data_IF_932178042143
#
_entry.id   IF_932178042143
#
_cell.length_a   1.000
_cell.length_b   1.000
_cell.length_c   1.000
_cell.angle_alpha   90.00
_cell.angle_beta   90.00
_cell.angle_gamma   90.00
#
_symmetry.space_group_name_H-M   'P 1'
#
loop_
_entity.id
_entity.type
_entity.pdbx_description
1 polymer ?
#
# COMPACT_ATOMS: atom_id res chain seq x y z
N UNK A 1 9.11 -49.46 52.13
CA UNK A 1 8.73 -49.78 51.03
C UNK A 1 9.32 -49.22 49.74
N UNK A 2 10.53 -49.24 49.35
CA UNK A 2 10.79 -50.64 48.74
C UNK A 2 10.49 -51.52 47.34
N UNK A 3 10.74 -51.10 46.06
CA UNK A 3 11.53 -51.90 45.44
C UNK A 3 11.38 -51.09 43.78
N UNK A 4 12.78 -51.06 43.43
CA UNK A 4 12.88 -50.76 42.04
C UNK A 4 12.10 -51.41 40.63
N UNK A 5 12.63 -51.46 39.17
CA UNK A 5 13.19 -50.74 38.60
C UNK A 5 13.80 -51.44 37.10
N UNK A 6 14.24 -51.63 36.17
CA UNK A 6 14.56 -51.84 35.05
C UNK A 6 13.50 -51.85 33.76
N UNK A 7 14.09 -51.36 32.66
CA UNK A 7 14.55 -51.41 31.63
C UNK A 7 14.31 -52.20 30.48
N UNK A 8 14.10 -52.26 29.21
CA UNK A 8 14.78 -51.70 27.89
C UNK A 8 14.35 -51.81 26.38
N UNK A 9 14.13 -50.98 25.36
CA UNK A 9 14.44 -51.31 24.55
C UNK A 9 13.82 -50.74 23.32
N UNK A 10 14.08 -49.58 22.86
CA UNK A 10 14.78 -49.62 21.24
C UNK A 10 14.49 -50.59 20.11
N UNK A 11 13.73 -49.66 18.93
CA UNK A 11 13.68 -49.73 17.82
C UNK A 11 13.72 -48.89 16.79
N UNK A 12 15.02 -48.93 16.28
CA UNK A 12 15.40 -47.85 14.74
C UNK A 12 14.44 -48.80 13.36
N UNK A 13 14.03 -48.17 12.11
CA UNK A 13 13.69 -48.50 10.74
C UNK A 13 14.06 -47.29 10.23
N UNK A 14 15.38 -47.36 9.74
CA UNK A 14 15.90 -47.08 8.08
C UNK A 14 15.15 -47.16 7.06
N UNK A 15 14.73 -46.39 5.78
CA UNK A 15 14.51 -46.95 4.85
C UNK A 15 14.98 -45.98 3.98
N UNK A 16 16.01 -45.96 3.33
CA UNK A 16 17.00 -45.56 2.04
C UNK A 16 16.73 -46.49 1.18
N UNK A 17 16.37 -45.44 -0.24
CA UNK A 17 16.22 -46.06 -1.74
C UNK A 17 17.36 -45.06 -2.33
N UNK A 18 18.09 -45.89 -3.23
CA UNK A 18 19.08 -45.74 -3.89
C UNK A 18 18.79 -45.40 -5.02
N UNK A 19 19.26 -44.49 -6.39
CA UNK A 19 19.44 -43.93 -7.51
C UNK A 19 19.60 -44.92 -8.29
N UNK A 20 19.11 -45.15 -9.63
CA UNK A 20 20.01 -45.01 -10.88
C UNK A 20 19.03 -44.94 -12.60
N UNK A 21 19.77 -44.54 -13.38
CA UNK A 21 18.76 -43.55 -14.65
C UNK A 21 18.63 -44.38 -16.09
N UNK A 22 17.81 -43.34 -17.22
CA UNK A 22 17.97 -43.77 -18.38
C UNK A 22 17.89 -42.30 -18.91
N UNK A 23 19.06 -42.56 -19.60
CA UNK A 23 19.17 -41.17 -20.95
C UNK A 23 18.57 -41.98 -22.36
N UNK A 24 17.92 -40.45 -23.09
CA UNK A 24 17.25 -40.35 -24.14
C UNK A 24 16.87 -39.16 -24.76
N UNK A 25 17.71 -39.07 -25.85
CA UNK A 25 18.27 -37.91 -26.65
C UNK A 25 17.01 -37.22 -28.12
N UNK A 26 17.03 -36.10 -27.67
CA UNK A 26 16.68 -35.11 -28.79
C UNK A 26 16.32 -35.22 -30.21
N UNK A 27 15.27 -34.70 -31.01
CA UNK A 27 14.54 -33.66 -31.85
C UNK A 27 13.63 -33.32 -31.97
N UNK A 28 12.85 -32.30 -32.57
CA UNK A 28 12.97 -31.22 -33.29
C UNK A 28 11.86 -30.91 -33.53
N UNK A 29 11.54 -29.37 -33.98
CA UNK A 29 10.78 -28.53 -34.85
C UNK A 29 9.52 -28.15 -34.66
N UNK A 30 9.16 -26.76 -33.80
CA UNK A 30 8.46 -25.85 -34.46
C UNK A 30 6.93 -26.12 -34.81
N UNK A 31 6.18 -24.77 -34.29
CA UNK A 31 4.91 -23.87 -34.38
C UNK A 31 3.83 -23.98 -33.98
N UNK A 32 3.22 -23.20 -33.03
CA UNK A 32 2.17 -22.46 -32.62
C UNK A 32 0.70 -23.10 -32.33
N UNK A 33 0.16 -22.19 -31.62
CA UNK A 33 -1.04 -22.22 -30.70
C UNK A 33 -1.19 -23.00 -30.12
N UNK A 34 -1.64 -22.75 -28.22
CA UNK A 34 -1.92 -23.14 -26.90
C UNK A 34 -1.73 -22.46 -25.86
N UNK A 35 -1.54 -21.36 -25.75
CA UNK A 35 -1.33 -20.39 -24.66
C UNK A 35 -1.97 -20.70 -23.04
N UNK A 36 -3.64 -21.21 -23.06
CA UNK A 36 -4.46 -21.22 -22.48
C UNK A 36 -4.24 -22.64 -21.16
N UNK A 37 -3.88 -23.54 -22.04
CA UNK A 37 -3.44 -25.00 -21.10
C UNK A 37 -2.66 -24.62 -20.13
N UNK A 38 -1.76 -24.16 -20.23
CA UNK A 38 -0.14 -24.29 -19.41
C UNK A 38 -0.25 -23.55 -18.09
N UNK A 39 -1.38 -22.29 -18.50
CA UNK A 39 -2.00 -21.31 -17.33
C UNK A 39 -2.40 -22.48 -15.89
N UNK A 40 -3.24 -22.78 -17.01
CA UNK A 40 -3.98 -24.06 -15.58
C UNK A 40 -3.19 -25.00 -15.08
N UNK A 41 -2.66 -25.56 -15.58
CA UNK A 41 -1.76 -26.79 -14.94
C UNK A 41 -0.37 -25.90 -14.11
N UNK A 42 0.16 -25.20 -14.98
CA UNK A 42 1.01 -24.09 -13.56
C UNK A 42 0.16 -23.63 -12.14
N UNK A 43 -1.01 -23.22 -12.53
CA UNK A 43 -1.64 -22.52 -11.89
C UNK A 43 -2.00 -24.20 -10.28
N UNK A 44 -2.14 -25.15 -10.71
CA UNK A 44 -2.55 -26.34 -10.12
C UNK A 44 -1.59 -27.03 -9.17
N UNK A 45 -0.46 -26.52 -9.80
CA UNK A 45 0.94 -27.03 -9.23
C UNK A 45 0.93 -25.87 -8.17
N UNK A 46 0.95 -25.14 -8.25
CA UNK A 46 1.32 -23.88 -7.61
C UNK A 46 0.30 -24.04 -6.13
N UNK A 47 -1.03 -24.36 -5.98
CA UNK A 47 -2.12 -24.72 -5.79
C UNK A 47 -1.75 -25.83 -4.72
N UNK A 48 -0.49 -26.41 -4.91
CA UNK A 48 -0.46 -27.88 -3.89
C UNK A 48 0.61 -27.53 -3.23
N UNK A 49 1.40 -26.83 -3.12
CA UNK A 49 2.71 -26.58 -2.48
C UNK A 49 3.05 -25.35 -1.74
N UNK A 50 1.34 -24.62 -1.30
CA UNK A 50 1.53 -23.45 -0.42
C UNK A 50 0.92 -24.22 0.75
N UNK A 51 1.20 -23.80 1.84
CA UNK A 51 0.28 -24.22 3.27
C UNK A 51 -1.48 -23.75 3.27
N UNK A 52 -2.43 -24.77 2.72
CA UNK A 52 -3.53 -24.20 2.89
C UNK A 52 -4.15 -22.89 3.96
N UNK A 53 -3.71 -21.89 3.07
CA UNK A 53 -4.68 -20.58 4.19
C UNK A 53 -5.43 -20.97 3.88
N UNK A 54 -6.76 -21.89 5.15
CA UNK A 54 -8.32 -22.31 5.05
C UNK A 54 -8.93 -21.06 5.14
N UNK A 55 -9.82 -21.14 4.26
CA UNK A 55 -11.35 -20.56 4.50
C UNK A 55 -11.56 -19.86 5.41
N UNK A 56 -11.38 -20.52 6.76
CA UNK A 56 -11.67 -20.82 8.27
C UNK A 56 -10.56 -19.38 8.75
N UNK A 57 -9.80 -19.02 8.39
CA UNK A 57 -8.87 -18.26 8.33
C UNK A 57 -9.21 -16.55 7.99
N UNK A 58 -9.68 -16.09 6.60
CA UNK A 58 -9.95 -14.78 6.46
C UNK A 58 -11.13 -14.42 6.57
N UNK A 59 -12.26 -16.08 6.93
CA UNK A 59 -13.69 -14.95 7.43
C UNK A 59 -14.65 -14.18 6.86
N UNK A 60 -14.16 -14.47 5.36
CA UNK A 60 -14.92 -13.81 4.47
C UNK A 60 -14.11 -12.64 3.91
N UNK A 61 -13.26 -12.72 3.90
CA UNK A 61 -11.69 -11.78 3.70
C UNK A 61 -11.34 -12.36 2.19
N UNK A 62 -10.91 -11.29 1.43
CA UNK A 62 -10.12 -12.32 0.13
C UNK A 62 -8.32 -12.45 0.93
N UNK A 63 -8.38 -13.59 0.76
CA UNK A 63 -6.65 -14.13 1.29
C UNK A 63 -5.94 -13.66 0.13
N UNK A 64 -4.62 -13.91 0.26
CA UNK A 64 -3.34 -12.95 -0.60
C UNK A 64 -3.82 -13.85 -2.04
N UNK A 65 -3.87 -15.03 -2.19
CA UNK A 65 -4.44 -15.50 -3.75
C UNK A 65 -5.53 -14.90 -3.87
N UNK A 66 -6.72 -14.42 -3.94
CA UNK A 66 -7.67 -14.11 -3.92
C UNK A 66 -7.63 -12.46 -4.17
N UNK A 67 -6.78 -11.79 -3.62
CA UNK A 67 -6.54 -10.56 -3.69
C UNK A 67 -5.51 -10.51 -5.52
N UNK A 68 -4.52 -11.25 -5.07
CA UNK A 68 -3.67 -11.35 -6.45
C UNK A 68 -4.60 -11.64 -7.73
N UNK A 69 -5.58 -12.31 -7.52
CA UNK A 69 -6.56 -12.80 -8.87
C UNK A 69 -7.60 -11.84 -8.76
N UNK A 70 -8.11 -11.18 -7.77
CA UNK A 70 -8.70 -9.71 -8.11
C UNK A 70 -8.15 -8.59 -8.70
N UNK A 71 -7.03 -8.02 -8.31
CA UNK A 71 -5.75 -7.30 -8.85
C UNK A 71 -5.33 -7.65 -10.74
N UNK A 72 -5.52 -8.47 -10.33
CA UNK A 72 -5.18 -8.81 -12.38
C UNK A 72 -6.07 -8.95 -13.10
N UNK A 73 -6.99 -9.18 -12.71
CA UNK A 73 -8.79 -9.31 -13.66
C UNK A 73 -8.97 -7.85 -13.75
N UNK A 74 -8.82 -6.77 -13.17
CA UNK A 74 -9.12 -5.58 -12.95
C UNK A 74 -7.93 -4.96 -14.41
N UNK A 75 -6.72 -5.13 -14.08
CA UNK A 75 -5.85 -5.55 -15.47
C UNK A 75 -6.56 -5.72 -16.61
N UNK A 76 -7.40 -6.83 -16.67
CA UNK A 76 -7.54 -7.47 -17.90
C UNK A 76 -8.98 -6.74 -18.31
N UNK A 77 -9.69 -6.10 -17.34
CA UNK A 77 -11.13 -5.81 -17.59
C UNK A 77 -10.78 -4.18 -18.13
N UNK A 78 -9.77 -3.47 -17.78
CA UNK A 78 -9.99 -2.05 -18.17
C UNK A 78 -8.23 -1.63 -18.53
N UNK A 79 -8.16 -2.39 -19.67
CA UNK A 79 -6.58 -2.39 -19.45
C UNK A 79 -5.94 -0.99 -20.51
N UNK A 80 -7.02 -0.04 -20.93
CA UNK A 80 -6.28 1.16 -21.32
C UNK A 80 -6.02 1.88 -20.75
N UNK A 81 -6.76 1.32 -19.33
CA UNK A 81 -6.57 2.87 -17.97
C UNK A 81 -5.81 2.63 -16.80
N UNK A 82 -5.16 1.04 -16.88
CA UNK A 82 -5.23 0.30 -15.87
C UNK A 82 -3.89 -0.38 -16.60
N UNK A 83 -2.82 -0.45 -14.97
CA UNK A 83 -1.32 -1.46 -15.55
C UNK A 83 -1.01 -1.98 -13.97
N UNK A 84 -0.88 -3.12 -13.94
CA UNK A 84 -0.43 -3.98 -12.38
C UNK A 84 1.06 -4.23 -12.74
N UNK A 85 1.61 -3.97 -11.90
CA UNK A 85 3.22 -4.47 -11.01
C UNK A 85 3.50 -4.62 -9.86
N UNK A 86 4.66 -4.99 -9.57
CA UNK A 86 5.15 -5.34 -8.39
C UNK A 86 6.57 -4.59 -7.69
N UNK A 87 6.11 -4.03 -6.27
CA UNK A 87 7.26 -2.83 -6.38
C UNK A 87 8.24 -3.82 -5.00
N UNK A 88 8.16 -4.71 -4.82
CA UNK A 88 8.77 -6.19 -4.11
C UNK A 88 8.06 -7.13 -3.95
N UNK A 89 8.68 -7.93 -2.95
CA UNK A 89 8.17 -9.35 -2.38
C UNK A 89 7.97 -9.05 -0.67
N UNK A 90 6.85 -9.53 0.03
CA UNK A 90 7.11 -9.94 1.47
C UNK A 90 8.05 -10.70 1.78
N UNK A 91 8.65 -11.14 2.99
CA UNK A 91 9.34 -11.62 3.84
C UNK A 91 9.20 -13.09 3.17
N UNK A 92 7.94 -13.62 3.11
CA UNK A 92 7.29 -15.12 2.82
C UNK A 92 6.98 -15.03 1.06
N UNK A 93 7.68 -13.66 0.12
CA UNK A 93 7.59 -14.17 -1.26
C UNK A 93 6.44 -13.59 -1.87
N UNK A 94 5.54 -13.15 -1.01
CA UNK A 94 4.15 -12.87 -1.45
C UNK A 94 4.49 -11.11 -2.09
N UNK A 95 3.99 -11.12 -3.29
CA UNK A 95 4.05 -10.01 -4.20
C UNK A 95 3.40 -8.27 -3.86
N UNK A 96 4.18 -7.38 -3.71
CA UNK A 96 3.15 -6.51 -3.28
C UNK A 96 2.70 -5.65 -4.69
N UNK A 97 1.26 -6.02 -4.87
CA UNK A 97 1.24 -5.96 -6.49
C UNK A 97 0.69 -4.23 -6.28
N UNK A 98 0.50 -3.49 -7.38
CA UNK A 98 0.27 -1.88 -7.52
C UNK A 98 -0.50 -2.05 -8.81
N UNK A 99 -1.86 -1.71 -8.68
CA UNK A 99 -2.89 -1.33 -9.99
C UNK A 99 -2.63 0.15 -9.46
N UNK A 100 -2.10 0.85 -11.27
CA UNK A 100 -2.32 1.95 -11.18
C UNK A 100 -3.40 1.88 -12.70
N UNK A 101 -4.22 3.32 -12.32
CA UNK A 101 -4.99 3.80 -12.85
C UNK A 101 -4.57 5.28 -13.36
N UNK A 102 -4.85 5.68 -14.72
CA UNK A 102 -4.19 7.01 -15.51
C UNK A 102 -5.23 6.46 -17.19
N UNK A 103 -5.36 7.60 -17.60
CA UNK A 103 -5.25 7.45 -19.27
C UNK A 103 -4.13 7.08 -20.29
N UNK A 104 -2.95 7.13 -19.32
CA UNK A 104 -1.74 7.03 -20.16
C UNK A 104 -1.20 5.44 -19.23
N UNK A 105 -1.46 4.65 -18.44
CA UNK A 105 -0.82 3.74 -17.67
C UNK A 105 0.55 3.95 -17.66
N UNK A 106 1.60 4.12 -17.09
CA UNK A 106 3.16 3.91 -17.57
C UNK A 106 3.92 4.64 -17.69
N UNK A 107 3.29 5.38 -18.60
CA UNK A 107 3.84 7.44 -19.11
C UNK A 107 3.83 7.91 -18.26
N UNK A 108 4.95 8.54 -18.38
CA UNK A 108 5.24 9.81 -17.32
C UNK A 108 4.68 10.83 -17.87
N UNK A 109 4.48 11.62 -17.32
CA UNK A 109 3.56 12.72 -17.58
C UNK A 109 3.52 14.11 -16.55
N UNK A 110 2.96 15.01 -17.03
CA UNK A 110 3.29 16.40 -15.21
C UNK A 110 1.84 16.30 -15.21
N UNK A 111 1.32 15.52 -14.53
CA UNK A 111 0.16 15.36 -14.16
C UNK A 111 0.53 14.61 -12.81
N UNK A 112 -0.20 15.20 -11.51
CA UNK A 112 0.47 14.62 -9.79
C UNK A 112 0.24 13.10 -9.66
N UNK A 113 1.13 12.39 -9.43
CA UNK A 113 0.97 11.12 -8.68
C UNK A 113 0.46 10.48 -7.24
N UNK A 114 -0.56 10.28 -6.98
CA UNK A 114 -1.21 9.85 -5.94
C UNK A 114 -1.11 8.38 -5.77
N UNK A 115 -0.80 8.11 -4.59
CA UNK A 115 -0.50 6.71 -3.62
C UNK A 115 -1.99 6.34 -2.74
N UNK A 116 -2.69 5.41 -3.06
CA UNK A 116 -3.34 4.49 -1.16
C UNK A 116 -2.46 3.65 -1.24
N UNK A 117 -2.41 3.03 0.22
CA UNK A 117 -1.57 2.19 0.72
C UNK A 117 -2.79 1.28 1.43
N UNK A 118 -2.69 0.10 1.26
CA UNK A 118 -3.80 -0.61 2.19
C UNK A 118 -2.89 -1.62 3.08
N UNK A 119 -3.20 -1.41 4.50
CA UNK A 119 -2.93 -3.48 5.53
C UNK A 119 -1.66 -2.97 5.41
N UNK A 120 -0.83 -2.02 6.26
CA UNK A 120 0.59 -1.82 6.42
C UNK A 120 0.56 -2.59 7.67
N UNK A 121 -0.37 -2.46 8.58
CA UNK A 121 -0.65 -3.87 9.68
C UNK A 121 -1.26 -4.65 9.32
N UNK A 122 -0.78 -6.31 9.22
CA UNK A 122 -1.82 -6.90 8.98
C UNK A 122 -2.94 -7.59 9.03
N UNK A 123 -3.30 -6.79 10.89
CA UNK A 123 -4.42 -6.94 11.48
C UNK A 123 -5.68 -5.98 11.40
N UNK A 124 -4.98 -5.59 10.37
CA UNK A 124 -6.24 -4.26 10.19
C UNK A 124 -6.68 -4.47 8.17
N UNK A 125 -6.93 -5.43 8.10
CA UNK A 125 -7.60 -5.71 6.80
C UNK A 125 -8.78 -4.59 6.00
N UNK A 126 -9.26 -3.65 6.74
CA UNK A 126 -10.39 -3.25 5.78
C UNK A 126 -9.99 -2.58 4.95
N UNK A 127 -8.66 -1.41 4.62
CA UNK A 127 -7.82 -0.57 3.41
C UNK A 127 -7.35 -1.82 2.26
N UNK A 128 -7.56 -3.01 2.55
CA UNK A 128 -7.26 -4.28 2.00
C UNK A 128 -8.38 -4.26 0.73
N UNK A 129 -9.44 -4.56 1.74
CA UNK A 129 -10.90 -4.96 1.12
C UNK A 129 -10.82 -3.50 0.03
N UNK A 130 -11.46 -1.97 0.86
CA UNK A 130 -11.81 -1.35 -0.03
C UNK A 130 -10.80 -0.71 -0.77
N UNK A 131 -9.49 -0.91 -1.11
CA UNK A 131 -8.78 -0.39 -2.54
C UNK A 131 -9.22 -1.06 -3.28
N UNK A 132 -9.54 -2.42 -3.50
CA UNK A 132 -9.86 -3.14 -4.70
C UNK A 132 -11.29 -2.91 -5.38
N UNK A 133 -12.07 -2.31 -3.91
CA UNK A 133 -13.54 -1.55 -4.27
C UNK A 133 -13.07 -0.66 -5.17
N UNK A 134 -12.55 0.28 -4.62
CA UNK A 134 -11.76 1.55 -5.48
C UNK A 134 -11.69 1.71 -6.72
N UNK A 135 -10.67 0.53 -7.38
CA UNK A 135 -9.66 0.60 -8.47
C UNK A 135 -11.19 -0.25 -8.92
N UNK A 136 -11.82 -1.24 -8.68
CA UNK A 136 -13.13 -1.54 -9.30
C UNK A 136 -13.99 -0.92 -9.96
N UNK A 137 -14.32 0.44 -8.89
CA UNK A 137 -15.34 1.29 -9.04
C UNK A 137 -14.65 2.22 -10.26
N UNK A 138 -13.61 3.00 -10.06
CA UNK A 138 -13.10 3.49 -11.30
C UNK A 138 -12.94 3.05 -12.80
N UNK A 139 -12.41 1.71 -12.65
CA UNK A 139 -12.87 0.61 -13.63
C UNK A 139 -14.21 0.51 -14.58
N UNK A 140 -15.08 0.44 -13.23
CA UNK A 140 -16.54 0.24 -13.57
C UNK A 140 -17.25 1.53 -14.31
N UNK A 141 -16.45 2.79 -13.64
CA UNK A 141 -16.99 4.38 -13.68
C UNK A 141 -16.48 5.67 -14.70
N UNK A 142 -15.31 4.88 -15.10
CA UNK A 142 -14.81 5.52 -16.32
C UNK A 142 -15.87 6.26 -17.67
N UNK A 143 -15.40 7.43 -17.65
CA UNK A 143 -16.80 7.99 -19.35
C UNK A 143 -18.09 7.64 -18.68
N UNK A 144 -18.42 7.31 -17.22
CA UNK A 144 -20.10 7.12 -16.85
C UNK A 144 -20.01 8.16 -16.01
N UNK A 145 -18.77 8.28 -14.96
CA UNK A 145 -18.84 9.42 -13.88
C UNK A 145 -17.93 10.36 -13.95
N UNK A 146 -18.78 11.67 -13.85
CA UNK A 146 -17.42 13.07 -14.55
C UNK A 146 -16.21 12.87 -13.47
N UNK A 147 -17.07 12.58 -11.75
CA UNK A 147 -15.64 12.19 -10.75
C UNK A 147 -14.24 11.53 -11.24
N UNK A 148 -14.93 10.40 -12.00
CA UNK A 148 -14.26 8.90 -12.33
C UNK A 148 -13.34 9.47 -13.73
N UNK A 149 -13.83 10.19 -14.88
CA UNK A 149 -13.33 10.64 -15.47
C UNK A 149 -12.02 11.72 -14.95
N UNK A 150 -12.41 12.81 -14.57
CA UNK A 150 -11.19 13.25 -14.10
C UNK A 150 -10.44 13.31 -13.20
N UNK A 151 -10.74 11.76 -12.26
CA UNK A 151 -9.29 11.30 -11.62
C UNK A 151 -8.77 10.16 -12.67
N UNK A 152 -9.27 9.63 -14.09
CA UNK A 152 -8.23 9.12 -14.79
C UNK A 152 -7.18 9.75 -15.73
N UNK A 153 -8.01 11.08 -16.01
CA UNK A 153 -7.68 11.88 -17.45
C UNK A 153 -6.53 12.81 -16.72
N UNK A 154 -6.40 12.88 -15.29
CA UNK A 154 -5.52 14.20 -15.25
C UNK A 154 -4.46 14.02 -14.13
N UNK A 155 -4.33 12.29 -13.31
CA UNK A 155 -3.75 12.15 -12.19
C UNK A 155 -3.21 10.63 -12.82
N UNK A 156 -1.81 9.97 -12.20
CA UNK A 156 -1.44 8.77 -11.83
C UNK A 156 -2.02 8.53 -10.83
N UNK A 157 -3.15 7.59 -10.33
CA UNK A 157 -3.52 6.82 -9.25
C UNK A 157 -2.60 5.76 -8.87
N UNK A 158 -2.44 5.17 -8.21
CA UNK A 158 -1.58 4.19 -7.83
C UNK A 158 -2.15 3.54 -6.63
N UNK A 159 -2.74 2.31 -6.74
CA UNK A 159 -3.24 1.54 -5.45
C UNK A 159 -2.00 0.24 -5.35
N UNK A 160 -1.60 0.38 -3.92
CA UNK A 160 -1.05 -1.04 -3.19
C UNK A 160 -2.21 -1.53 -1.94
N UNK A 161 -2.96 -2.22 -2.54
CA UNK A 161 -4.06 -2.76 -1.53
C UNK A 161 -3.48 -3.29 0.01
N UNK A 162 -2.25 -3.95 -0.35
CA UNK A 162 -1.05 -4.79 0.76
C UNK A 162 -0.02 -4.35 0.95
N UNK A 163 0.59 -4.10 1.75
CA UNK A 163 1.62 -3.96 1.69
C UNK A 163 2.68 -5.19 3.16
N UNK A 164 1.17 -5.40 3.55
CA UNK A 164 1.68 -6.83 4.67
C UNK A 164 1.28 -7.76 4.60
N UNK A 165 1.11 -8.56 3.39
CA UNK A 165 0.78 -9.71 3.17
C UNK A 165 0.76 -11.05 4.03
N UNK A 166 2.08 -10.93 4.52
CA UNK A 166 2.55 -12.16 5.54
C UNK A 166 1.60 -11.75 7.23
N UNK A 167 1.31 -10.52 7.45
CA UNK A 167 0.81 -9.96 8.86
C UNK A 167 -0.45 -10.73 8.69
N UNK A 168 -1.13 -10.16 7.53
CA UNK A 168 -2.44 -10.64 6.96
C UNK A 168 -2.64 -11.83 7.40
N UNK A 169 -1.75 -13.00 6.93
CA UNK A 169 -2.32 -14.18 6.63
C UNK A 169 -2.07 -14.91 8.44
N UNK A 170 -1.02 -14.17 8.73
CA UNK A 170 -0.91 -14.84 10.07
C UNK A 170 -2.01 -13.63 11.29
N UNK A 171 -2.62 -13.14 10.92
CA UNK A 171 -3.51 -12.55 11.76
C UNK A 171 -2.98 -11.50 12.30
N UNK A 172 -1.88 -10.72 12.07
CA UNK A 172 -0.95 -10.16 13.62
C UNK A 172 -0.83 -8.75 12.95
N UNK A 173 -0.36 -7.53 13.52
CA UNK A 173 0.06 -6.34 13.13
C UNK A 173 1.48 -6.89 12.61
N UNK A 174 2.53 -7.28 13.24
CA UNK A 174 3.46 -7.32 12.09
C UNK A 174 3.91 -7.82 11.21
N UNK A 175 5.05 -7.91 10.17
CA UNK A 175 5.50 -8.34 9.33
C UNK A 175 5.75 -10.30 9.52
N UNK A 176 6.13 -11.13 8.45
CA UNK A 176 6.49 -12.27 9.10
C UNK A 176 7.66 -12.11 10.08
N UNK A 177 8.59 -11.29 10.31
CA UNK A 177 9.66 -11.09 11.15
C UNK A 177 9.03 -10.62 12.09
N UNK A 178 7.67 -10.61 12.40
CA UNK A 178 7.07 -10.06 13.80
C UNK A 178 7.67 -8.31 14.24
N UNK A 179 7.70 -7.72 12.96
CA UNK A 179 7.96 -5.79 13.45
C UNK A 179 7.16 -5.01 12.73
N UNK A 180 6.93 -4.11 13.30
CA UNK A 180 5.71 -2.98 13.26
C UNK A 180 6.28 -2.22 11.86
N UNK A 181 6.08 -2.53 10.46
CA UNK A 181 6.25 -1.83 9.37
C UNK A 181 6.14 -0.30 9.30
N UNK A 182 5.06 0.08 10.50
CA UNK A 182 5.24 1.86 11.01
C UNK A 182 5.72 2.31 11.60
N UNK A 183 7.32 1.38 12.33
CA UNK A 183 8.43 1.78 12.86
C UNK A 183 9.64 1.78 12.52
N UNK A 184 9.78 1.12 11.37
CA UNK A 184 10.77 1.07 10.38
C UNK A 184 11.30 1.56 9.48
N UNK A 185 10.81 2.93 9.03
CA UNK A 185 11.40 4.08 8.22
C UNK A 185 12.40 5.08 9.61
N UNK A 186 13.33 5.84 8.69
CA UNK A 186 14.22 6.32 9.14
C UNK A 186 13.05 7.54 9.96
N UNK A 187 13.51 7.88 11.10
CA UNK A 187 13.11 8.98 11.72
C UNK A 187 13.65 10.36 11.63
N UNK A 188 12.86 11.28 11.75
CA UNK A 188 13.79 12.82 12.16
C UNK A 188 14.55 12.82 13.23
N UNK A 189 13.66 12.60 14.40
CA UNK A 189 14.28 12.79 15.71
C UNK A 189 15.47 11.75 16.34
N UNK A 190 15.31 10.51 16.08
CA UNK A 190 15.97 9.72 16.36
C UNK A 190 16.55 8.56 15.61
N UNK A 191 17.26 8.09 15.15
CA UNK A 191 18.66 7.27 14.67
C UNK A 191 17.80 5.88 14.67
N UNK A 192 16.94 5.64 14.67
CA UNK A 192 16.11 4.18 14.59
C UNK A 192 16.08 3.92 12.94
N UNK A 193 16.55 2.59 13.28
CA UNK A 193 16.39 2.09 11.90
C UNK A 193 17.04 3.00 10.60
N UNK A 194 18.21 3.33 10.50
CA UNK A 194 18.66 4.58 9.46
C UNK A 194 19.40 3.52 8.21
N UNK A 195 20.13 2.25 8.56
CA UNK A 195 20.72 1.61 7.87
C UNK A 195 19.53 0.45 7.00
N UNK A 196 19.80 1.10 5.50
CA UNK A 196 18.65 0.43 4.89
C UNK A 196 18.75 -1.13 4.70
N UNK A 197 19.84 -1.51 4.92
CA UNK A 197 20.02 -3.00 4.70
C UNK A 197 19.26 -4.05 6.32
N UNK A 198 19.13 -2.96 7.35
CA UNK A 198 18.48 -4.04 8.18
C UNK A 198 16.92 -3.73 8.24
N UNK A 199 16.11 -2.54 7.24
CA UNK A 199 15.01 -2.58 7.43
C UNK A 199 14.47 -4.25 6.70
N UNK A 200 13.05 -4.19 6.87
CA UNK A 200 12.02 -4.83 6.27
C UNK A 200 11.83 -4.96 5.06
N UNK A 201 11.68 -6.00 4.17
CA UNK A 201 11.66 -6.05 2.60
C UNK A 201 10.46 -5.29 2.62
N UNK A 202 9.48 -5.20 2.25
CA UNK A 202 7.97 -4.54 2.70
C UNK A 202 8.54 -2.86 2.80
N UNK A 203 9.25 -2.44 3.81
CA UNK A 203 10.03 -1.04 3.75
C UNK A 203 10.94 -0.72 2.84
N UNK A 204 11.78 -1.90 2.67
CA UNK A 204 12.66 -1.14 1.17
C UNK A 204 12.14 -0.61 -0.34
N UNK A 205 10.77 -1.63 -0.37
CA UNK A 205 10.41 -1.58 -1.18
C UNK A 205 9.30 -0.58 -1.28
N UNK A 206 8.56 0.21 -0.40
CA UNK A 206 8.14 1.29 -0.32
C UNK A 206 8.94 2.65 -0.84
N UNK A 207 10.22 2.05 0.37
CA UNK A 207 11.24 3.54 0.38
C UNK A 207 11.58 3.80 -1.60
N UNK A 208 11.55 2.80 -1.91
CA UNK A 208 12.39 2.38 -3.90
C UNK A 208 11.20 3.18 -4.31
N UNK A 209 9.99 2.82 -4.35
CA UNK A 209 8.90 3.39 -5.36
C UNK A 209 8.62 4.51 -4.90
N UNK A 210 8.39 5.30 -3.92
CA UNK A 210 8.59 6.23 -3.51
C UNK A 210 9.55 7.53 -4.29
N UNK A 211 10.38 7.10 -4.47
CA UNK A 211 11.98 7.76 -5.10
C UNK A 211 11.64 7.66 -6.85
N UNK A 212 10.89 5.98 -7.24
CA UNK A 212 10.82 6.15 -8.53
C UNK A 212 9.70 6.43 -9.22
N UNK A 213 8.15 6.87 -8.51
CA UNK A 213 7.01 7.58 -9.06
C UNK A 213 7.17 8.94 -8.80
N UNK A 214 7.59 9.64 -7.38
CA UNK A 214 7.92 11.02 -7.36
C UNK A 214 6.18 11.45 -6.96
N UNK A 215 5.79 10.49 -5.67
CA UNK A 215 4.51 10.78 -5.62
C UNK A 215 4.48 12.34 -5.24
N UNK A 216 3.23 13.22 -5.39
CA UNK A 216 2.67 14.34 -5.46
C UNK A 216 1.94 14.24 -3.66
N UNK A 217 1.41 13.14 -3.68
CA UNK A 217 0.22 13.01 -2.49
C UNK A 217 0.53 11.28 -2.03
N UNK A 218 -0.04 10.89 -0.71
CA UNK A 218 -0.47 9.89 -0.55
C UNK A 218 -1.77 9.55 0.56
N UNK A 219 -2.03 8.87 0.77
CA UNK A 219 -2.81 7.92 2.01
C UNK A 219 -3.15 6.20 2.36
N UNK A 220 -2.48 5.82 3.89
CA UNK A 220 -2.37 4.76 3.99
C UNK A 220 -3.61 4.35 5.12
N UNK A 221 -4.20 3.25 4.81
CA UNK A 221 -5.00 2.65 5.64
C UNK A 221 -5.35 1.77 6.71
N UNK A 222 -5.35 1.95 7.50
CA UNK A 222 -5.70 1.76 9.09
C UNK A 222 -6.82 1.67 9.59
N UNK A 223 -6.84 0.67 10.83
CA UNK A 223 -8.32 0.39 11.62
C UNK A 223 -7.75 0.18 13.27
N UNK A 224 -8.58 0.35 13.85
CA UNK A 224 -8.60 0.73 15.22
C UNK A 224 -9.17 2.04 15.68
N UNK A 225 -9.77 2.91 14.82
CA UNK A 225 -9.94 4.10 15.50
C UNK A 225 -10.70 5.11 13.99
N UNK A 226 -11.65 6.21 13.94
CA UNK A 226 -12.05 6.39 13.13
C UNK A 226 -11.79 8.30 12.83
N UNK A 227 -10.60 8.33 12.42
CA UNK A 227 -10.36 9.72 11.76
C UNK A 227 -8.84 9.61 10.91
N UNK A 228 -8.85 10.82 10.09
CA UNK A 228 -7.82 11.29 9.52
C UNK A 228 -6.36 11.69 10.03
N UNK A 229 -5.88 11.23 10.35
CA UNK A 229 -4.71 11.56 11.12
C UNK A 229 -3.14 12.11 9.79
N UNK A 230 -2.62 13.35 10.49
CA UNK A 230 -1.77 14.41 9.87
C UNK A 230 -0.72 14.05 10.09
N UNK A 231 0.88 14.93 9.47
CA UNK A 231 2.24 15.22 10.60
C UNK A 231 1.80 15.83 11.10
N UNK A 232 2.90 15.91 12.35
CA UNK A 232 4.38 15.12 12.46
C UNK A 232 3.29 14.33 13.67
N UNK A 233 3.78 12.88 13.23
CA UNK A 233 3.49 11.86 14.23
C UNK A 233 4.07 11.84 15.26
N UNK A 234 5.38 12.76 15.52
CA UNK A 234 5.97 12.98 17.27
C UNK A 234 6.75 13.86 16.97
N UNK A 235 7.27 14.53 17.99
CA UNK A 235 8.21 15.13 18.50
C UNK A 235 9.89 15.37 19.04
N UNK A 236 10.50 15.77 19.13
CA UNK A 236 11.90 15.52 19.55
C UNK A 236 11.78 14.96 21.01
N UNK A 237 10.95 16.24 21.67
CA UNK A 237 10.57 15.91 23.10
C UNK A 237 9.59 14.65 23.41
N UNK A 238 9.30 13.90 22.73
CA UNK A 238 8.00 12.99 23.09
C UNK A 238 6.76 13.30 23.39
N UNK A 239 6.27 14.45 23.77
CA UNK A 239 5.08 14.87 24.39
C UNK A 239 3.98 15.18 23.42
N UNK A 240 2.77 14.81 24.23
CA UNK A 240 1.42 14.45 23.58
C UNK A 240 1.03 15.99 23.01
N UNK A 241 2.16 16.35 22.71
CA UNK A 241 1.18 17.74 22.10
C UNK A 241 1.31 18.22 20.77
N UNK A 242 0.21 19.33 20.11
CA UNK A 242 0.54 19.47 18.89
C UNK A 242 1.78 20.16 18.03
N UNK A 243 2.17 19.37 17.10
CA UNK A 243 3.51 19.36 16.46
C UNK A 243 3.04 19.27 15.09
N UNK A 244 2.87 20.75 14.63
CA UNK A 244 2.61 21.17 13.00
C UNK A 244 3.82 21.06 12.09
N UNK A 245 3.60 20.20 11.09
CA UNK A 245 4.48 20.69 9.66
C UNK A 245 4.17 22.06 9.15
N UNK A 246 5.57 22.35 8.55
CA UNK A 246 5.70 23.45 7.73
C UNK A 246 4.69 23.48 6.89
N UNK A 247 4.07 22.57 6.41
CA UNK A 247 2.98 22.74 5.39
C UNK A 247 1.15 21.69 6.30
N UNK A 248 1.47 22.49 7.30
CA UNK A 248 0.70 21.91 8.53
C UNK A 248 -1.04 22.30 7.73
N UNK A 249 -1.26 23.54 7.09
CA UNK A 249 -2.50 24.01 6.90
C UNK A 249 -2.65 22.99 5.14
N UNK A 250 -2.28 22.97 4.74
CA UNK A 250 -2.40 21.87 3.45
C UNK A 250 -2.67 20.46 3.79
N UNK A 251 -1.93 19.58 4.99
CA UNK A 251 -2.21 18.61 5.44
C UNK A 251 -3.76 18.72 5.89
N UNK A 252 -3.95 19.81 7.10
CA UNK A 252 -5.02 19.92 7.91
C UNK A 252 -6.28 19.80 6.11
N UNK A 253 -6.35 20.55 5.29
CA UNK A 253 -7.17 20.74 4.65
C UNK A 253 -7.24 19.06 3.50
N UNK A 254 -6.25 18.43 3.36
CA UNK A 254 -6.44 17.28 2.40
C UNK A 254 -7.16 16.03 3.93
N UNK A 255 -6.92 15.90 5.11
CA UNK A 255 -7.77 15.23 5.97
C UNK A 255 -8.85 15.83 6.40
N UNK A 256 -9.38 16.96 5.97
CA UNK A 256 -10.55 17.59 5.78
C UNK A 256 -11.58 16.97 5.25
N UNK A 257 -10.72 16.86 3.90
CA UNK A 257 -11.55 16.73 2.64
C UNK A 257 -11.77 15.62 2.65
N UNK A 258 -11.45 14.28 3.36
CA UNK A 258 -11.11 13.01 3.40
C UNK A 258 -12.59 13.05 4.83
N UNK A 259 -12.60 13.40 6.02
CA UNK A 259 -13.13 13.61 7.35
C UNK A 259 -14.74 13.78 7.02
N UNK A 260 -14.80 15.34 6.05
CA UNK A 260 -15.92 15.57 5.66
C UNK A 260 -16.63 15.02 4.57
N UNK A 261 -16.10 14.22 3.49
CA UNK A 261 -16.34 13.60 3.05
C UNK A 261 -17.30 11.60 3.19
N UNK A 262 -16.42 11.87 4.70
CA UNK A 262 -17.28 10.54 5.39
C UNK A 262 -18.19 10.42 5.78
N UNK A 263 -19.17 9.32 5.92
CA UNK A 263 -20.08 9.31 6.82
C UNK A 263 -20.26 9.67 7.71
N UNK A 264 -19.53 9.80 8.68
CA UNK A 264 -19.57 10.06 10.21
C UNK A 264 -18.16 10.57 10.56
N UNK A 265 -17.20 9.92 10.19
CA UNK A 265 -15.90 10.91 10.84
C UNK A 265 -15.76 12.32 11.20
N UNK A 266 -16.52 13.20 10.32
CA UNK A 266 -16.34 14.67 10.75
C UNK A 266 -17.18 14.68 12.09
N UNK A 267 -18.32 14.00 12.34
CA UNK A 267 -19.23 14.06 13.83
C UNK A 267 -18.17 13.57 14.75
N UNK A 268 -17.35 13.24 14.73
CA UNK A 268 -16.38 12.70 16.05
C UNK A 268 -16.25 13.81 17.20
N UNK A 269 -17.04 13.03 18.01
CA UNK A 269 -16.95 13.38 19.87
C UNK A 269 -15.48 13.70 20.31
N UNK A 270 -14.67 12.34 19.96
CA UNK A 270 -13.27 12.70 20.35
C UNK A 270 -12.13 13.12 19.30
N UNK A 271 -12.25 13.16 17.78
CA UNK A 271 -11.59 14.10 17.12
C UNK A 271 -12.12 15.17 16.45
N UNK A 272 -12.37 16.36 17.05
CA UNK A 272 -12.81 17.58 16.51
C UNK A 272 -12.76 17.44 15.00
N UNK A 273 -13.80 17.22 14.64
CA UNK A 273 -13.85 17.81 12.54
C UNK A 273 -13.39 16.43 12.14
N UNK A 274 -12.98 15.16 13.10
CA UNK A 274 -12.77 14.13 12.00
C UNK A 274 -10.96 14.02 11.96
N UNK A 275 -10.46 15.32 12.36
CA UNK A 275 -8.89 15.04 12.21
C UNK A 275 -7.99 15.26 13.26
N UNK A 276 -6.24 14.88 13.19
CA UNK A 276 -5.70 14.61 14.53
C UNK A 276 -4.29 15.18 13.77
N UNK A 277 -3.72 15.83 13.87
CA UNK A 277 -2.31 15.77 14.64
C UNK A 277 -1.60 14.42 15.24
N UNK A 278 -0.68 13.83 14.73
CA UNK A 278 -0.06 12.65 15.41
C UNK A 278 0.28 12.63 16.48
N UNK A 279 1.32 13.66 16.92
CA UNK A 279 2.35 13.91 18.15
C UNK A 279 1.43 14.32 18.79
N UNK A 280 0.10 14.48 18.27
CA UNK A 280 -0.59 15.48 19.90
C UNK A 280 -1.82 13.83 20.32
N UNK A 281 -2.26 12.73 19.23
CA UNK A 281 -2.68 11.89 19.41
C UNK A 281 -2.15 11.01 20.22
N UNK A 282 -0.79 10.38 19.94
CA UNK A 282 0.13 9.43 20.49
C UNK A 282 1.45 9.64 19.35
N UNK A 283 2.48 9.97 20.04
CA UNK A 283 3.73 10.34 19.41
C UNK A 283 4.08 8.83 19.24
N UNK A 284 4.45 8.62 17.60
CA UNK A 284 5.12 7.52 17.16
C UNK A 284 6.27 7.86 16.26
N UNK A 285 7.43 7.10 16.24
CA UNK A 285 8.67 7.45 15.41
C UNK A 285 9.19 5.99 14.38
N UNK A 286 9.74 6.49 13.15
CA UNK A 286 9.85 5.48 12.38
C UNK A 286 8.22 4.88 11.52
N UNK A 287 7.51 5.97 11.71
CA UNK A 287 6.28 6.20 10.83
C UNK A 287 7.03 6.49 9.10
N UNK A 288 5.52 5.77 8.56
CA UNK A 288 5.28 5.36 7.12
C UNK A 288 5.24 7.08 6.60
N UNK A 289 4.13 7.53 7.12
CA UNK A 289 3.52 8.70 7.09
C UNK A 289 4.44 10.19 6.88
N UNK A 290 5.32 10.35 7.57
CA UNK A 290 6.33 11.46 8.34
C UNK A 290 7.67 11.05 7.23
N UNK A 291 8.24 9.45 6.90
CA UNK A 291 9.06 9.60 6.04
C UNK A 291 8.98 9.86 4.64
N UNK A 292 7.47 9.63 4.13
CA UNK A 292 7.33 10.32 3.01
C UNK A 292 7.38 11.77 2.31
N UNK A 293 6.77 12.35 3.36
CA UNK A 293 7.31 13.98 3.32
C UNK A 293 8.17 14.83 3.55
N UNK A 294 9.42 13.87 4.18
CA UNK A 294 10.74 14.31 4.19
C UNK A 294 11.47 13.73 3.52
N UNK A 295 11.29 12.68 2.84
CA UNK A 295 12.45 11.72 2.09
C UNK A 295 11.64 11.97 0.69
N UNK A 296 10.41 12.15 0.23
CA UNK A 296 9.75 11.62 -0.66
C UNK A 296 9.28 13.14 -1.56
N UNK A 297 8.95 14.06 -0.47
CA UNK A 297 8.17 15.66 -0.82
C UNK A 297 6.89 14.63 -0.85
N UNK A 298 6.20 13.75 -0.36
CA UNK A 298 5.01 13.23 -0.93
C UNK A 298 4.01 13.35 0.13
N UNK A 299 3.02 14.34 0.24
CA UNK A 299 1.94 14.60 1.44
C UNK A 299 1.14 13.26 1.81
N UNK A 300 1.57 12.67 2.67
CA UNK A 300 0.31 11.01 3.32
C UNK A 300 -0.24 11.63 4.33
N UNK A 301 -1.33 11.21 4.35
CA UNK A 301 -1.74 11.11 5.54
C UNK A 301 -1.98 9.24 5.83
N UNK A 302 -2.28 9.45 6.97
CA UNK A 302 -2.51 7.83 7.93
C UNK A 302 -4.07 7.93 8.15
N UNK A 303 -4.84 6.89 7.44
CA UNK A 303 -6.40 7.38 7.54
C UNK A 303 -6.90 6.20 8.57
N UNK A 304 -7.31 6.08 9.52
CA UNK A 304 -7.96 5.27 10.34
C UNK A 304 -9.38 5.26 9.63
N UNK A 305 -9.87 4.08 9.28
CA UNK A 305 -10.81 3.84 8.78
C UNK A 305 -12.41 3.07 9.20
N UNK A 306 -12.35 2.84 10.42
CA UNK A 306 -12.97 1.51 10.99
C UNK A 306 -12.29 1.43 12.52
N UNK A 307 -13.08 1.86 13.32
CA UNK A 307 -13.40 1.14 14.46
C UNK A 307 -12.93 0.20 15.41
N UNK A 308 -13.02 -0.58 14.25
CA UNK A 308 -12.57 -2.37 14.66
C UNK A 308 -11.14 -2.61 14.09
N UNK A 309 -10.42 -3.17 14.06
CA UNK A 309 -9.24 -3.33 13.25
C UNK A 309 -9.71 -4.21 12.16
N UNK A 310 -10.67 -5.44 12.63
CA UNK A 310 -10.98 -6.52 11.80
C UNK A 310 -12.31 -6.97 12.06
N UNK A 311 -13.24 -5.86 11.74
CA UNK A 311 -14.74 -5.96 11.49
C UNK A 311 -15.12 -7.47 11.01
N UNK A 312 -16.61 -8.00 11.12
CA UNK A 312 -17.10 -8.64 10.22
C UNK A 312 -17.11 -8.78 8.60
N UNK A 313 -17.00 -9.60 7.86
CA UNK A 313 -16.78 -9.31 6.41
C UNK A 313 -18.11 -8.95 5.87
N UNK A 314 -19.63 -9.74 6.23
CA UNK A 314 -20.52 -8.80 6.23
C UNK A 314 -20.75 -7.00 6.50
N UNK A 315 -20.04 -6.40 7.03
CA UNK A 315 -19.99 -5.09 7.18
C UNK A 315 -18.78 -3.97 5.93
N UNK A 316 -18.13 -5.16 5.43
CA UNK A 316 -17.09 -4.33 4.47
C UNK A 316 -18.26 -3.77 3.34
N UNK A 317 -19.12 -3.68 2.62
CA UNK A 317 -20.10 -3.04 1.88
C UNK A 317 -20.81 -1.76 2.43
N UNK A 318 -21.12 -1.81 3.69
CA UNK A 318 -21.64 -0.50 4.35
C UNK A 318 -19.96 -0.01 4.29
N UNK A 319 -18.62 -0.53 5.00
CA UNK A 319 -17.45 0.12 5.36
C UNK A 319 -17.23 0.99 3.86
N UNK A 320 -17.20 0.17 3.07
CA UNK A 320 -17.35 0.77 1.33
C UNK A 320 -17.58 2.02 0.83
N UNK A 321 -18.90 1.90 1.01
CA UNK A 321 -20.30 3.59 0.89
C UNK A 321 -19.66 4.09 2.22
N UNK A 322 -19.34 4.40 3.28
CA UNK A 322 -18.99 5.02 3.90
C UNK A 322 -17.66 5.95 3.88
N UNK A 323 -17.17 5.24 2.88
CA UNK A 323 -15.21 5.52 2.66
C UNK A 323 -15.39 6.35 1.06
N UNK A 324 -16.16 5.47 0.37
CA UNK A 324 -15.78 5.68 -1.12
C UNK A 324 -15.67 7.25 -1.67
N UNK A 325 -16.61 8.03 -1.48
CA UNK A 325 -16.78 9.60 -1.78
C UNK A 325 -15.61 10.36 -0.89
N UNK A 326 -15.12 9.71 0.08
CA UNK A 326 -13.94 10.54 0.90
C UNK A 326 -12.43 9.68 0.22
N UNK A 327 -12.56 8.68 -0.41
CA UNK A 327 -11.37 8.43 -1.24
C UNK A 327 -11.29 8.63 -2.26
N UNK A 328 -12.48 9.11 -2.86
CA UNK A 328 -12.89 10.02 -4.45
C UNK A 328 -12.45 11.43 -4.56
N UNK A 329 -12.66 11.78 -3.49
CA UNK A 329 -12.77 13.39 -3.10
C UNK A 329 -11.19 13.94 -2.41
N UNK A 330 -10.56 13.09 -1.96
CA UNK A 330 -9.16 13.32 -1.67
C UNK A 330 -8.14 13.08 -2.64
N UNK A 331 -8.26 12.14 -3.53
CA UNK A 331 -7.64 12.06 -5.00
C UNK A 331 -7.95 13.53 -6.20
N UNK A 332 -9.36 13.54 -6.19
CA UNK A 332 -9.44 14.27 -6.98
C UNK A 332 -9.31 16.04 -6.32
N UNK A 333 -8.76 16.31 -4.84
CA UNK A 333 -8.33 17.31 -4.54
C UNK A 333 -7.23 17.64 -4.82
N UNK A 334 -6.22 16.74 -5.23
CA UNK A 334 -5.03 17.16 -5.74
C UNK A 334 -4.87 18.01 -7.66
N UNK A 335 -5.87 16.90 -8.19
CA UNK A 335 -6.48 17.41 -9.67
C UNK A 335 -6.72 18.86 -9.69
N UNK A 336 -8.02 19.15 -8.29
CA UNK A 336 -8.47 20.43 -8.44
C UNK A 336 -7.97 21.51 -7.72
N UNK A 337 -6.87 21.16 -7.09
CA UNK A 337 -6.18 22.15 -6.52
C UNK A 337 -4.74 22.04 -6.50
N UNK A 338 -4.00 22.99 -6.34
CA UNK A 338 -2.47 23.34 -6.26
C UNK A 338 -2.24 23.73 -7.80
N UNK A 339 -0.78 23.58 -7.64
CA UNK A 339 -0.33 24.35 -8.94
C UNK A 339 1.12 22.83 -9.83
N UNK A 340 0.59 22.74 -11.29
CA UNK A 340 1.33 21.63 -11.12
C UNK A 340 2.14 21.92 -13.41
N UNK A 341 3.31 21.77 -13.57
CA UNK A 341 3.00 21.87 -15.07
C UNK A 341 5.05 21.65 -15.01
N UNK A 342 5.51 22.10 -16.30
CA UNK A 342 6.70 21.99 -16.36
C UNK A 342 7.12 23.35 -16.96
N UNK A 343 8.30 23.56 -16.81
CA UNK A 343 9.63 24.52 -16.21
C UNK A 343 10.50 24.94 -18.23
N UNK A 344 10.61 25.71 -19.19
CA UNK A 344 11.52 25.56 -20.28
C UNK A 344 12.15 26.17 -20.33
N UNK A 345 13.22 26.04 -20.81
CA UNK A 345 14.37 26.56 -20.98
C UNK A 345 13.76 27.70 -22.20
N UNK A 346 14.08 29.16 -22.29
CA UNK A 346 13.49 30.38 -23.12
C UNK A 346 14.12 30.42 -24.66
N UNK A 347 15.28 29.69 -24.50
CA UNK A 347 15.67 29.45 -25.59
C UNK A 347 15.95 28.40 -26.76
N UNK A 348 15.45 27.26 -26.21
CA UNK A 348 15.29 25.91 -26.95
C UNK A 348 13.97 25.34 -26.87
N UNK A 349 13.47 25.65 -25.58
CA UNK A 349 11.70 25.21 -25.45
C UNK A 349 12.07 23.86 -24.63
N UNK A 350 13.07 23.42 -24.18
CA UNK A 350 13.36 21.74 -23.52
C UNK A 350 12.88 21.89 -22.27
N UNK A 351 12.55 21.05 -21.62
CA UNK A 351 12.25 21.12 -20.15
C UNK A 351 13.32 21.12 -19.25
N UNK A 352 13.69 22.09 -18.08
CA UNK A 352 14.64 22.03 -17.41
C UNK A 352 14.29 21.60 -16.05
N UNK A 353 15.49 21.01 -15.46
CA UNK A 353 15.46 21.41 -13.86
C UNK A 353 15.38 22.52 -13.36
N UNK A 354 14.47 22.60 -11.93
CA UNK A 354 14.69 24.04 -11.41
C UNK A 354 14.08 23.64 -9.43
N UNK A 355 13.95 24.92 -8.95
CA UNK A 355 13.73 24.81 -7.64
C UNK A 355 12.68 25.97 -7.58
N UNK A 356 11.63 25.35 -7.01
CA UNK A 356 10.24 26.17 -6.97
C UNK A 356 9.74 26.29 -5.14
N UNK A 357 10.04 27.80 -5.14
CA UNK A 357 9.63 28.05 -3.66
C UNK A 357 8.54 28.59 -3.61
N UNK A 358 7.53 28.42 -2.62
CA UNK A 358 6.23 29.09 -2.78
C UNK A 358 6.59 29.97 -1.33
N UNK A 359 6.19 31.67 -2.11
CA UNK A 359 6.42 32.72 -0.52
C UNK A 359 5.79 31.98 0.26
N UNK A 360 6.52 32.14 1.71
CA UNK A 360 5.16 31.58 2.55
C UNK A 360 5.23 30.41 3.26
N UNK A 361 6.11 29.66 2.45
CA UNK A 361 6.16 27.74 2.42
C UNK A 361 7.70 27.72 2.85
N UNK A 362 8.55 27.61 4.00
CA UNK A 362 9.76 27.83 4.03
C UNK A 362 10.46 25.84 3.23
N UNK A 363 9.78 25.77 2.52
CA UNK A 363 10.42 24.23 1.16
C UNK A 363 10.65 24.39 0.29
N UNK A 364 11.81 24.21 -0.37
CA UNK A 364 11.86 23.92 -1.51
C UNK A 364 11.40 22.69 -2.52
N UNK A 365 10.76 22.64 -3.19
CA UNK A 365 10.08 22.37 -4.14
C UNK A 365 11.30 21.80 -5.60
N UNK A 366 11.86 20.18 -5.40
CA UNK A 366 13.26 20.35 -6.24
C UNK A 366 12.22 20.16 -7.83
N UNK A 367 12.04 20.34 -8.73
CA UNK A 367 11.56 19.96 -10.27
C UNK A 367 12.51 19.10 -10.75
N UNK A 368 13.43 17.77 -9.84
CA UNK A 368 13.88 16.97 -11.02
C UNK A 368 13.65 15.72 -11.65
N UNK A 369 13.96 16.46 -13.05
CA UNK A 369 13.87 15.54 -13.89
C UNK A 369 14.79 15.08 -14.45
N UNK A 370 15.56 13.88 -14.22
CA UNK A 370 16.08 12.87 -14.98
C UNK A 370 15.39 12.17 -15.73
N UNK A 371 15.35 12.17 -17.32
CA UNK A 371 15.22 11.17 -18.50
C UNK A 371 14.15 10.31 -18.42
#
# INVERSE_FOLDING_TARGET
MAISGLRLLLFLLLRSFTSLPVQAAARGGSNSSGTDEKYGSFLRSLLEDMPRITEELTHGYMSNLELEIAARSIGSRCPNISRLYSIGKSVNGFALLVIEISDKPGQKEAEPAFKFIGNVHGDEPVGREVLINLANWLCDNYLKDPLATNIVENMHLHILPTMNPDGFALRRRGNANNVDLNRDFPDQFFPINDEINYRQPETRAIMKWVKQEHFTASASLHGGALVANYPWDGSRDQSKQYYGSPDDKTFRYMASVYSQSHYNMSLSKEFKGGITNGAFWYPIYGGMQDWNYIHGGCFELTLEISDAKWPKAAELPVIWEHNRMSMLNLAASLVKTGVHGRIYASDTGHPIPGLLMIKGIDSEVSLFRQH
#
